data_IF_246497005881
#
_entry.id   IF_246497005881
#
_cell.length_a   1.000
_cell.length_b   1.000
_cell.length_c   1.000
_cell.angle_alpha   90.00
_cell.angle_beta   90.00
_cell.angle_gamma   90.00
#
_symmetry.space_group_name_H-M   'P 1'
#
loop_
_entity.id
_entity.type
_entity.pdbx_description
1 polymer ?
#
# COMPACT_ATOMS: atom_id res chain seq x y z
N UNK A 1 47.62 -32.90 -30.12
CA UNK A 1 47.24 -34.00 -30.02
C UNK A 1 45.65 -33.91 -29.24
N UNK A 2 44.76 -33.35 -30.56
CA UNK A 2 43.97 -35.00 -30.57
C UNK A 2 43.43 -35.56 -29.33
N UNK A 3 42.20 -35.99 -29.16
CA UNK A 3 40.89 -35.98 -30.22
C UNK A 3 39.76 -35.20 -30.22
N UNK A 4 39.67 -34.43 -31.26
CA UNK A 4 38.40 -33.94 -31.75
C UNK A 4 37.34 -34.67 -32.59
N UNK A 5 36.34 -34.56 -32.67
CA UNK A 5 35.24 -35.73 -33.42
C UNK A 5 34.49 -36.19 -32.94
N UNK A 6 33.26 -36.12 -32.89
CA UNK A 6 32.31 -35.62 -33.71
C UNK A 6 30.01 -36.09 -33.68
N UNK A 7 29.21 -35.57 -33.60
CA UNK A 7 28.60 -35.56 -34.36
C UNK A 7 27.67 -35.00 -34.30
N UNK A 8 27.32 -33.91 -35.60
CA UNK A 8 26.47 -32.92 -36.21
C UNK A 8 25.09 -33.47 -36.64
N UNK A 9 24.18 -32.39 -36.45
CA UNK A 9 22.68 -32.33 -37.30
C UNK A 9 21.06 -32.55 -36.18
N UNK A 10 20.30 -32.43 -36.35
CA UNK A 10 19.96 -31.32 -37.04
C UNK A 10 18.91 -30.16 -36.02
N UNK A 11 18.48 -28.81 -36.56
CA UNK A 11 17.75 -28.47 -36.29
C UNK A 11 17.07 -27.85 -37.94
N UNK A 12 16.06 -28.35 -37.99
CA UNK A 12 14.90 -27.75 -38.89
C UNK A 12 13.26 -28.91 -39.00
N UNK A 13 12.48 -28.45 -38.17
CA UNK A 13 11.12 -28.81 -39.13
C UNK A 13 9.80 -27.76 -38.07
N UNK A 14 9.97 -26.37 -39.06
CA UNK A 14 8.59 -25.94 -39.07
C UNK A 14 7.43 -26.81 -39.85
N UNK A 15 6.79 -27.16 -39.26
CA UNK A 15 5.36 -28.08 -39.64
C UNK A 15 4.20 -27.42 -39.84
N UNK A 16 4.04 -26.46 -40.68
CA UNK A 16 2.56 -26.20 -40.73
C UNK A 16 1.46 -27.52 -40.65
N UNK A 17 0.32 -27.06 -40.31
CA UNK A 17 -0.77 -27.97 -40.91
C UNK A 17 -2.06 -27.80 -41.53
N UNK A 18 -2.52 -28.11 -42.41
CA UNK A 18 -3.47 -27.73 -43.45
C UNK A 18 -4.81 -27.82 -42.93
N UNK A 19 -5.46 -26.76 -42.70
CA UNK A 19 -6.71 -27.05 -42.72
C UNK A 19 -7.52 -28.68 -43.23
N UNK A 20 -8.12 -29.12 -42.50
CA UNK A 20 -9.11 -30.12 -43.15
C UNK A 20 -10.27 -30.07 -41.80
N UNK A 21 -11.08 -30.18 -42.36
CA UNK A 21 -12.52 -30.20 -41.95
C UNK A 21 -12.76 -31.84 -41.35
N UNK A 22 -13.41 -31.80 -40.21
CA UNK A 22 -14.04 -33.36 -39.72
C UNK A 22 -14.75 -32.69 -38.35
N UNK A 23 -16.60 -32.68 -38.42
CA UNK A 23 -17.34 -32.82 -37.82
C UNK A 23 -17.64 -33.67 -36.75
N UNK A 24 -17.18 -33.89 -35.75
CA UNK A 24 -17.68 -34.62 -34.32
C UNK A 24 -17.42 -34.25 -32.91
N UNK A 25 -18.64 -34.08 -32.89
CA UNK A 25 -19.61 -33.61 -31.61
C UNK A 25 -19.63 -34.55 -30.30
N UNK A 26 -18.70 -33.98 -29.58
CA UNK A 26 -18.70 -34.13 -28.38
C UNK A 26 -19.56 -33.93 -27.40
N UNK A 27 -20.14 -34.30 -26.97
CA UNK A 27 -21.45 -34.28 -25.39
C UNK A 27 -20.41 -34.15 -24.33
N UNK A 28 -20.13 -33.06 -24.03
CA UNK A 28 -19.64 -32.28 -22.30
C UNK A 28 -20.70 -32.46 -21.66
N UNK A 29 -21.18 -33.19 -20.55
CA UNK A 29 -21.95 -32.99 -19.55
C UNK A 29 -21.31 -31.77 -18.61
N UNK A 30 -22.07 -30.45 -19.27
CA UNK A 30 -21.82 -29.18 -18.28
C UNK A 30 -22.69 -29.46 -16.45
N UNK A 31 -22.18 -29.64 -15.76
CA UNK A 31 -22.82 -29.08 -14.38
C UNK A 31 -23.96 -27.86 -13.94
N UNK A 32 -25.46 -29.02 -13.77
CA UNK A 32 -26.40 -27.92 -13.33
C UNK A 32 -25.51 -26.78 -12.96
N UNK A 33 -26.24 -25.69 -13.11
CA UNK A 33 -25.82 -24.41 -13.54
C UNK A 33 -27.22 -23.67 -12.18
N UNK A 34 -26.60 -23.49 -10.91
CA UNK A 34 -27.26 -22.87 -10.23
C UNK A 34 -28.28 -21.89 -10.66
N UNK A 35 -29.67 -21.71 -10.11
CA UNK A 35 -30.45 -20.52 -10.97
C UNK A 35 -30.62 -19.27 -10.36
N UNK A 36 -29.56 -19.10 -9.03
CA UNK A 36 -29.66 -18.16 -8.59
C UNK A 36 -29.40 -16.58 -9.49
N UNK A 37 -29.77 -16.16 -10.28
CA UNK A 37 -29.34 -14.94 -10.65
C UNK A 37 -28.90 -13.79 -9.86
N UNK A 38 -27.69 -13.38 -9.74
CA UNK A 38 -26.76 -12.22 -8.97
C UNK A 38 -28.31 -10.89 -9.49
N UNK A 39 -28.58 -10.05 -8.24
CA UNK A 39 -29.39 -9.29 -8.99
C UNK A 39 -28.41 -8.48 -10.16
N UNK A 40 -28.19 -7.48 -10.97
CA UNK A 40 -27.74 -6.93 -11.79
C UNK A 40 -27.14 -5.72 -11.03
N UNK A 41 -25.54 -6.02 -10.72
CA UNK A 41 -25.05 -4.85 -10.39
C UNK A 41 -25.16 -3.59 -11.18
N UNK A 42 -25.12 -2.77 -10.92
CA UNK A 42 -24.95 -1.10 -11.69
C UNK A 42 -24.04 -1.33 -11.97
N UNK A 43 -23.57 -1.03 -13.15
CA UNK A 43 -22.12 -0.51 -14.28
C UNK A 43 -21.22 0.75 -12.98
N UNK A 44 -20.38 0.03 -12.78
CA UNK A 44 -19.30 1.02 -11.66
C UNK A 44 -19.26 2.35 -12.62
N UNK A 45 -19.70 3.69 -12.01
CA UNK A 45 -19.33 4.55 -12.57
C UNK A 45 -17.44 4.47 -12.58
N UNK A 46 -17.21 4.51 -13.61
CA UNK A 46 -15.60 4.35 -13.92
C UNK A 46 -14.71 6.27 -13.79
N UNK A 47 -15.67 6.41 -12.96
CA UNK A 47 -14.53 7.93 -12.83
C UNK A 47 -13.50 7.72 -11.85
N UNK A 48 -12.28 8.69 -11.87
CA UNK A 48 -11.47 8.65 -10.87
C UNK A 48 -11.99 9.63 -9.74
N UNK A 49 -12.52 8.75 -8.70
CA UNK A 49 -13.10 9.78 -7.34
C UNK A 49 -12.39 10.86 -6.92
N UNK A 50 -11.41 11.04 -7.14
CA UNK A 50 -10.79 11.94 -6.85
C UNK A 50 -10.01 12.83 -8.11
N UNK A 51 -10.54 14.48 -7.86
CA UNK A 51 -10.04 15.02 -9.31
C UNK A 51 -8.85 15.51 -9.46
N UNK A 52 -8.72 16.32 -10.92
CA UNK A 52 -7.23 16.06 -10.82
C UNK A 52 -7.02 17.42 -10.38
N UNK A 53 -7.44 19.00 -9.82
CA UNK A 53 -7.08 19.27 -8.73
C UNK A 53 -6.67 18.75 -7.09
N UNK A 54 -7.53 18.29 -6.62
CA UNK A 54 -7.29 17.57 -5.56
C UNK A 54 -6.08 16.89 -5.40
N UNK A 55 -6.12 16.08 -7.19
CA UNK A 55 -4.57 15.42 -6.81
C UNK A 55 -3.25 16.28 -7.08
N UNK A 56 -3.16 17.62 -7.66
CA UNK A 56 -2.38 18.61 -7.64
C UNK A 56 -2.18 19.15 -6.37
N UNK A 57 -3.46 19.61 -5.54
CA UNK A 57 -3.34 20.61 -4.50
C UNK A 57 -2.97 19.11 -3.35
N UNK A 58 -2.75 18.39 -2.95
CA UNK A 58 -2.23 16.95 -2.32
C UNK A 58 -0.57 16.80 -2.97
N UNK A 59 -0.43 16.83 -3.74
CA UNK A 59 1.36 17.10 -4.22
C UNK A 59 2.02 18.74 -4.03
N UNK A 60 0.98 19.25 -4.06
CA UNK A 60 2.05 20.76 -3.76
C UNK A 60 2.13 20.90 -2.32
N UNK A 61 1.56 20.01 -1.36
CA UNK A 61 2.26 20.07 0.27
C UNK A 61 3.61 19.36 0.13
N UNK A 62 3.92 18.46 -0.59
CA UNK A 62 4.70 17.14 -0.66
C UNK A 62 6.00 18.00 -0.25
N UNK A 63 6.57 18.73 -1.30
CA UNK A 63 7.53 19.43 -1.21
C UNK A 63 8.07 20.35 0.24
N UNK A 64 6.98 20.82 0.92
CA UNK A 64 6.68 21.28 2.77
C UNK A 64 7.06 20.47 3.35
N UNK A 65 6.50 18.92 3.10
CA UNK A 65 6.87 18.00 4.45
C UNK A 65 8.33 17.63 4.03
N UNK A 66 8.92 17.69 2.96
CA UNK A 66 10.30 17.15 2.88
C UNK A 66 11.23 17.96 3.58
N UNK A 67 11.02 19.69 2.96
CA UNK A 67 11.66 20.32 3.96
C UNK A 67 11.47 20.45 5.29
N UNK A 68 10.24 20.30 5.95
CA UNK A 68 9.90 20.26 7.27
C UNK A 68 10.73 19.03 8.05
N UNK A 69 10.98 18.00 7.15
CA UNK A 69 11.98 16.62 8.06
C UNK A 69 12.87 17.01 7.43
N UNK A 70 13.59 17.59 6.83
CA UNK A 70 15.18 18.22 6.44
C UNK A 70 15.76 19.73 6.96
N UNK A 71 14.86 20.11 7.65
CA UNK A 71 15.44 21.41 8.13
C UNK A 71 16.43 21.20 8.85
N UNK A 72 17.79 21.75 9.01
CA UNK A 72 18.84 21.10 9.41
C UNK A 72 18.67 22.38 10.41
N UNK A 73 18.03 23.18 10.93
CA UNK A 73 17.83 24.09 12.38
C UNK A 73 17.74 22.59 13.89
N UNK A 74 17.76 21.55 12.99
CA UNK A 74 17.69 20.73 14.17
C UNK A 74 18.70 19.89 14.40
N UNK A 75 19.52 19.48 13.79
CA UNK A 75 20.75 18.55 13.96
C UNK A 75 21.98 18.68 12.74
N UNK A 76 22.31 19.88 12.66
CA UNK A 76 23.29 20.90 12.02
C UNK A 76 25.04 20.26 12.10
N UNK A 77 24.70 18.91 12.78
CA UNK A 77 26.32 18.12 12.94
C UNK A 77 25.93 17.08 12.08
N UNK A 78 25.04 16.71 11.51
CA UNK A 78 24.97 15.45 10.16
C UNK A 78 24.29 16.09 9.26
N UNK A 79 24.70 17.31 8.33
CA UNK A 79 24.53 17.15 7.29
C UNK A 79 23.67 16.44 6.20
N UNK A 80 24.88 15.57 6.17
CA UNK A 80 24.78 14.47 5.04
C UNK A 80 23.55 13.64 5.35
N UNK A 81 23.49 13.21 6.68
CA UNK A 81 21.80 12.36 6.73
C UNK A 81 20.63 13.10 6.50
N UNK A 82 20.71 14.17 7.00
CA UNK A 82 19.56 15.59 6.52
C UNK A 82 19.25 15.39 4.64
N UNK A 83 20.56 15.49 3.85
CA UNK A 83 20.21 15.34 2.53
C UNK A 83 19.83 13.63 2.31
N UNK A 84 20.52 12.77 2.97
CA UNK A 84 19.98 11.30 2.57
C UNK A 84 18.61 11.47 2.86
N UNK A 85 18.28 12.02 4.33
CA UNK A 85 16.93 11.70 4.28
C UNK A 85 15.74 12.38 3.50
N UNK A 86 16.50 13.25 2.51
CA UNK A 86 15.46 13.88 1.61
C UNK A 86 15.55 13.06 0.26
N UNK A 87 16.70 12.21 0.11
CA UNK A 87 16.65 11.25 -1.21
C UNK A 87 15.24 10.42 -1.03
N UNK A 88 16.05 9.81 0.38
CA UNK A 88 14.81 8.16 0.88
C UNK A 88 13.46 8.76 0.14
N UNK A 89 12.93 9.71 1.13
CA UNK A 89 11.26 10.49 1.15
C UNK A 89 11.09 10.66 -0.23
N UNK A 90 12.19 11.37 -1.08
CA UNK A 90 11.69 11.63 -2.84
C UNK A 90 11.14 10.54 -3.66
N UNK A 91 12.22 9.46 -3.43
CA UNK A 91 12.65 8.43 -4.35
C UNK A 91 11.34 7.31 -3.48
N UNK A 92 11.12 6.90 -2.39
CA UNK A 92 9.94 6.48 -2.10
C UNK A 92 8.34 6.49 -1.62
N UNK A 93 7.87 7.92 -1.36
CA UNK A 93 7.15 8.36 -1.21
C UNK A 93 5.98 8.68 -2.33
N UNK A 94 6.48 9.92 -3.11
CA UNK A 94 5.59 10.55 -4.31
C UNK A 94 5.08 9.79 -5.14
N UNK A 95 5.61 8.63 -5.25
CA UNK A 95 4.90 7.49 -6.77
C UNK A 95 3.84 7.19 -6.41
N UNK A 96 3.33 6.36 -7.16
CA UNK A 96 1.86 5.61 -7.21
C UNK A 96 0.70 6.19 -7.39
N UNK A 97 -0.23 5.77 -6.63
CA UNK A 97 -1.39 6.56 -6.63
C UNK A 97 -1.87 7.67 -5.57
N UNK A 98 -1.32 7.31 -5.17
CA UNK A 98 -1.62 8.11 -3.27
C UNK A 98 -3.29 8.27 -2.76
N UNK A 99 -3.46 6.84 -3.16
CA UNK A 99 -5.04 6.78 -3.33
C UNK A 99 -5.36 6.35 -1.49
N UNK A 100 -4.73 6.33 -0.50
CA UNK A 100 -4.52 6.06 0.92
C UNK A 100 -4.97 7.23 1.80
N UNK A 101 -3.60 8.54 1.13
CA UNK A 101 -3.56 9.59 1.67
C UNK A 101 -4.81 10.30 0.83
N UNK A 102 -5.22 10.20 -0.42
CA UNK A 102 -6.58 10.97 -0.92
C UNK A 102 -7.61 10.37 -0.60
N UNK A 103 -7.85 8.86 0.30
CA UNK A 103 -8.81 8.57 0.86
C UNK A 103 -9.03 9.50 2.21
N UNK A 104 -8.32 9.78 3.06
CA UNK A 104 -8.26 10.66 4.10
C UNK A 104 -8.77 11.73 3.78
N UNK A 105 -7.86 12.34 2.93
CA UNK A 105 -8.50 14.35 2.35
C UNK A 105 -10.06 13.96 1.89
N UNK A 106 -10.03 13.08 1.33
CA UNK A 106 -11.72 13.07 0.68
C UNK A 106 -12.38 12.59 2.31
N UNK A 107 -12.40 11.58 2.91
CA UNK A 107 -13.44 11.90 3.80
C UNK A 107 -13.19 12.61 4.82
N UNK A 108 -12.46 13.69 5.38
CA UNK A 108 -12.27 14.46 5.95
C UNK A 108 -13.23 15.52 4.89
N UNK A 109 -13.12 16.37 3.66
CA UNK A 109 -14.16 16.65 3.41
C UNK A 109 -15.69 16.29 3.10
N UNK A 110 -15.74 14.92 3.33
CA UNK A 110 -17.32 14.55 3.45
C UNK A 110 -17.89 14.54 4.89
N UNK A 111 -17.07 14.60 6.13
CA UNK A 111 -17.60 14.40 7.17
C UNK A 111 -17.24 15.73 8.38
N UNK A 112 -16.68 16.60 7.48
CA UNK A 112 -16.43 18.05 8.26
C UNK A 112 -17.74 18.90 7.77
N UNK A 113 -17.88 19.55 8.69
CA UNK A 113 -19.00 20.98 8.20
C UNK A 113 -18.42 21.63 7.35
N UNK A 114 -18.98 22.65 6.20
CA UNK A 114 -18.43 23.90 5.54
C UNK A 114 -17.61 24.56 6.32
N UNK A 115 -18.21 25.15 7.49
CA UNK A 115 -17.11 25.95 8.36
C UNK A 115 -15.77 25.49 8.69
N UNK A 116 -15.38 24.26 8.90
CA UNK A 116 -14.10 23.64 9.26
C UNK A 116 -13.64 23.29 8.35
N UNK A 117 -14.14 23.46 7.13
CA UNK A 117 -13.11 23.00 6.09
C UNK A 117 -11.88 24.80 5.56
N UNK A 118 -11.82 24.78 6.42
CA UNK A 118 -10.55 25.67 6.19
C UNK A 118 -9.45 26.09 5.48
N UNK A 119 -8.60 26.78 4.70
CA UNK A 119 -7.46 26.43 3.79
C UNK A 119 -6.38 26.10 5.09
N UNK A 120 -6.41 26.15 6.61
CA UNK A 120 -5.80 25.54 7.83
C UNK A 120 -6.25 24.07 7.94
N UNK A 121 -7.58 23.91 8.05
CA UNK A 121 -7.83 22.59 7.85
C UNK A 121 -7.80 21.69 6.98
N UNK A 122 -7.88 21.81 5.44
CA UNK A 122 -7.23 20.98 4.63
C UNK A 122 -6.09 21.19 4.41
N UNK A 123 -5.16 22.11 4.73
CA UNK A 123 -3.50 21.73 4.61
C UNK A 123 -3.14 20.19 5.83
N UNK A 124 -3.52 20.51 6.81
CA UNK A 124 -3.66 19.59 7.74
C UNK A 124 -4.00 18.37 7.30
N UNK A 125 -5.35 18.06 6.82
CA UNK A 125 -5.81 16.96 6.17
C UNK A 125 -4.65 16.47 4.85
N UNK A 126 -4.37 17.75 3.88
CA UNK A 126 -2.86 17.16 2.91
C UNK A 126 -2.00 16.61 3.97
N UNK A 127 -1.41 17.19 5.09
CA UNK A 127 0.19 16.57 5.79
C UNK A 127 -0.34 15.54 6.24
N UNK A 128 -1.35 15.20 6.91
CA UNK A 128 -2.33 13.72 7.91
C UNK A 128 -2.04 12.48 6.47
N UNK A 129 -2.52 13.24 5.44
CA UNK A 129 -2.45 11.99 4.41
C UNK A 129 -1.46 11.72 3.62
N UNK A 130 -0.28 12.62 3.69
CA UNK A 130 1.17 12.22 3.36
C UNK A 130 2.07 11.51 4.62
N UNK A 131 1.27 11.58 6.03
CA UNK A 131 1.97 10.93 7.08
C UNK A 131 1.24 9.49 6.55
N UNK A 132 0.00 9.20 6.37
CA UNK A 132 -0.36 7.69 5.34
C UNK A 132 0.76 6.97 4.49
N UNK A 133 0.58 7.92 3.33
CA UNK A 133 1.52 7.42 2.24
C UNK A 133 2.90 7.54 2.92
N UNK A 134 3.31 8.19 3.31
CA UNK A 134 5.02 7.40 4.51
C UNK A 134 4.93 6.39 5.09
N UNK A 135 3.68 6.29 5.47
CA UNK A 135 3.48 4.91 6.37
C UNK A 135 3.68 3.58 5.35
N UNK A 136 2.71 3.96 4.34
CA UNK A 136 2.82 3.05 3.26
C UNK A 136 4.52 2.81 2.54
N UNK A 137 4.97 3.89 2.19
CA UNK A 137 6.80 3.75 1.96
C UNK A 137 7.63 2.48 2.66
N UNK A 138 7.53 3.16 3.71
CA UNK A 138 8.25 2.69 5.10
C UNK A 138 8.20 1.00 5.05
N UNK A 139 6.39 0.34 4.91
CA UNK A 139 6.10 -1.08 4.66
C UNK A 139 6.65 -1.36 3.12
N UNK A 140 6.49 -0.85 2.79
CA UNK A 140 7.13 -1.14 0.84
C UNK A 140 8.46 -0.96 0.74
N UNK A 141 9.28 -0.50 1.30
CA UNK A 141 10.96 -0.64 1.29
C UNK A 141 11.00 -1.71 2.33
N UNK A 142 10.49 -2.52 3.35
CA UNK A 142 11.32 -3.24 4.10
C UNK A 142 10.21 -4.46 3.05
N UNK A 143 9.19 -4.51 2.82
CA UNK A 143 8.38 -5.57 2.39
C UNK A 143 8.91 -5.92 1.32
N UNK A 144 9.53 -5.10 0.40
CA UNK A 144 10.47 -5.19 -1.21
C UNK A 144 12.14 -6.17 -0.87
N UNK A 145 12.22 -5.46 0.13
CA UNK A 145 13.56 -6.89 0.96
C UNK A 145 13.22 -8.38 1.36
N UNK A 146 12.41 -7.71 2.15
CA UNK A 146 11.76 -9.61 2.57
C UNK A 146 11.10 -10.51 1.79
N UNK A 147 10.45 -9.71 0.43
CA UNK A 147 10.33 -10.35 -0.43
C UNK A 147 11.11 -10.62 -1.77
N UNK A 148 12.53 -9.99 -1.45
CA UNK A 148 13.32 -10.16 -2.81
C UNK A 148 12.87 -9.58 -4.08
N UNK A 149 12.18 -8.54 -3.81
CA UNK A 149 11.07 -7.77 -5.14
C UNK A 149 12.48 -7.23 -6.16
N UNK A 150 12.38 -7.06 -6.83
CA UNK A 150 13.11 -6.26 -8.37
C UNK A 150 12.70 -4.97 -8.74
N UNK A 151 11.58 -4.97 -8.86
CA UNK A 151 11.39 -3.32 -8.99
C UNK A 151 9.76 -2.80 -8.43
N UNK A 152 9.57 -1.74 -8.43
CA UNK A 152 8.86 -1.03 -7.12
C UNK A 152 8.38 0.33 -8.13
N UNK A 153 6.83 0.32 -8.26
CA UNK A 153 6.38 1.27 -9.17
C UNK A 153 6.88 1.97 -10.30
N UNK A 154 7.52 0.82 -10.87
CA UNK A 154 8.16 1.22 -12.62
C UNK A 154 9.65 1.43 -12.29
N UNK A 155 10.08 1.29 -11.43
CA UNK A 155 11.31 1.26 -10.95
C UNK A 155 12.22 0.27 -9.75
N UNK A 156 13.18 0.24 -10.15
CA UNK A 156 14.23 -0.44 -8.91
C UNK A 156 13.56 -0.20 -7.46
N UNK A 157 13.56 -1.32 -6.75
CA UNK A 157 13.34 -1.61 -5.67
C UNK A 157 14.03 -1.04 -4.48
N UNK A 158 14.20 0.03 -3.47
CA UNK A 158 15.25 1.06 -3.31
C UNK A 158 16.32 0.16 -2.53
N UNK A 159 16.28 -1.12 -2.08
CA UNK A 159 17.36 -1.71 -1.27
C UNK A 159 18.77 -2.21 -3.03
N UNK A 160 17.63 -1.86 -4.12
CA UNK A 160 19.01 -2.40 -5.34
C UNK A 160 18.97 -1.34 -5.64
N UNK A 161 19.10 -0.31 -5.79
CA UNK A 161 18.83 1.07 -6.24
C UNK A 161 20.99 1.68 -5.79
N UNK A 162 21.66 1.21 -6.57
CA UNK A 162 22.79 1.96 -6.75
C UNK A 162 23.84 1.16 -4.83
N UNK A 163 23.60 0.14 -4.93
CA UNK A 163 24.45 -0.80 -4.16
C UNK A 163 23.71 -0.05 -2.80
N UNK A 164 22.57 0.14 -2.43
CA UNK A 164 22.28 0.49 -1.07
C UNK A 164 21.89 -0.59 -0.14
N UNK A 165 21.78 -1.82 -1.02
CA UNK A 165 21.39 -2.96 0.14
C UNK A 165 20.65 -2.89 0.87
N UNK A 166 21.38 -3.26 2.42
CA UNK A 166 20.44 -3.68 3.44
C UNK A 166 20.56 -2.77 4.79
N UNK A 167 21.48 -1.39 4.15
CA UNK A 167 21.31 -0.01 4.51
C UNK A 167 19.70 0.36 4.09
N UNK A 168 19.05 -0.10 3.45
CA UNK A 168 17.48 0.60 3.32
C UNK A 168 16.80 -0.25 3.88
N UNK A 169 17.39 -1.20 5.14
CA UNK A 169 16.48 -1.41 6.31
C UNK A 169 16.49 -0.33 7.57
N UNK A 170 17.23 0.54 7.89
CA UNK A 170 17.27 1.85 8.51
C UNK A 170 16.77 3.12 7.61
N UNK A 171 16.58 2.85 6.65
CA UNK A 171 15.68 3.65 5.90
C UNK A 171 14.26 3.60 5.88
N UNK A 172 14.06 2.65 5.89
CA UNK A 172 12.51 2.32 6.19
C UNK A 172 12.36 2.34 7.77
N UNK A 173 12.58 2.62 8.74
CA UNK A 173 12.97 3.21 10.27
C UNK A 173 13.09 4.70 9.97
N UNK A 174 13.56 5.05 9.39
CA UNK A 174 13.79 6.49 9.38
C UNK A 174 12.34 6.98 9.07
N UNK A 175 11.96 6.38 7.50
CA UNK A 175 10.37 6.78 7.50
C UNK A 175 9.80 6.74 7.87
N UNK A 176 9.56 5.61 8.92
CA UNK A 176 8.78 5.23 9.86
C UNK A 176 8.87 6.74 10.76
N UNK A 177 9.87 6.99 11.31
CA UNK A 177 10.17 8.02 12.45
C UNK A 177 9.72 9.20 11.98
N UNK A 178 10.07 9.59 10.54
CA UNK A 178 9.21 10.62 9.80
C UNK A 178 7.81 11.19 10.03
N UNK A 179 7.14 10.04 10.50
CA UNK A 179 5.87 9.84 10.61
C UNK A 179 5.00 10.86 11.95
N UNK A 180 5.97 10.34 12.96
CA UNK A 180 5.71 11.28 14.36
C UNK A 180 6.71 12.64 14.52
N UNK A 181 7.68 12.77 13.75
CA UNK A 181 7.95 14.43 13.45
C UNK A 181 6.65 14.79 13.25
N UNK A 182 6.31 14.54 11.84
CA UNK A 182 5.19 15.47 11.28
C UNK A 182 3.90 15.71 12.04
N UNK A 183 3.56 14.43 12.63
CA UNK A 183 2.69 14.23 14.01
C UNK A 183 2.70 15.73 14.53
N UNK A 184 3.70 15.30 15.66
CA UNK A 184 4.06 16.39 16.80
C UNK A 184 3.83 17.77 16.31
N UNK A 185 4.56 17.64 14.81
CA UNK A 185 5.35 19.01 14.72
C UNK A 185 3.67 19.95 14.52
N UNK A 186 3.10 19.46 13.68
CA UNK A 186 1.68 20.12 13.10
C UNK A 186 -0.04 19.89 13.87
N UNK A 187 -0.11 18.66 14.93
CA UNK A 187 -1.06 18.16 15.31
C UNK A 187 -0.54 18.41 17.29
N UNK A 188 0.50 18.52 17.61
CA UNK A 188 0.35 18.54 19.22
C UNK A 188 -0.31 19.51 20.07
N UNK A 189 -1.01 20.31 19.15
CA UNK A 189 -1.78 21.58 19.77
C UNK A 189 -3.19 21.11 19.29
N UNK A 190 -3.16 19.95 18.65
CA UNK A 190 -5.05 19.75 18.11
C UNK A 190 -5.34 18.64 18.96
N UNK A 191 -6.74 18.77 19.34
CA UNK A 191 -7.41 18.29 20.58
C UNK A 191 -7.40 16.68 20.44
N UNK A 192 -7.25 15.84 19.06
CA UNK A 192 -7.22 14.64 18.52
C UNK A 192 -5.60 14.53 18.17
N UNK A 193 -4.74 15.20 18.85
CA UNK A 193 -3.35 14.73 18.53
C UNK A 193 -3.57 12.94 19.11
N UNK A 194 -3.70 12.82 20.63
CA UNK A 194 -3.12 11.92 21.19
C UNK A 194 -3.77 10.39 20.09
N UNK A 195 -4.97 10.48 20.10
CA UNK A 195 -6.03 10.06 18.87
C UNK A 195 -5.37 9.31 17.79
N UNK A 196 -4.94 10.65 16.95
CA UNK A 196 -4.11 10.39 15.48
C UNK A 196 -3.04 9.47 16.43
N UNK A 197 -2.35 9.83 17.49
CA UNK A 197 -0.66 9.12 17.25
C UNK A 197 -1.32 7.67 18.18
N UNK A 198 -1.96 7.18 18.73
CA UNK A 198 -2.48 6.06 18.82
C UNK A 198 -3.07 5.11 18.05
N UNK A 199 -3.91 5.75 16.98
CA UNK A 199 -3.96 5.07 16.09
C UNK A 199 -2.90 4.90 14.94
N UNK A 200 -2.19 5.53 14.47
CA UNK A 200 -0.79 5.20 14.02
C UNK A 200 0.09 3.90 14.46
N UNK A 201 0.13 4.16 15.94
CA UNK A 201 1.00 3.19 16.49
C UNK A 201 -0.15 1.67 16.25
N UNK A 202 -1.08 1.56 16.49
CA UNK A 202 -2.13 0.25 16.72
C UNK A 202 -2.22 -0.25 15.55
N UNK A 203 -2.55 0.26 14.10
CA UNK A 203 -2.56 -0.30 12.73
C UNK A 203 -1.00 -0.22 12.64
N UNK A 204 -0.05 0.44 12.79
CA UNK A 204 1.16 -0.24 12.27
C UNK A 204 1.97 -1.47 13.23
N UNK A 205 1.15 -1.26 15.03
CA UNK A 205 1.41 -2.88 15.25
C UNK A 205 0.46 -3.95 14.39
N UNK A 206 -0.62 -3.46 14.38
CA UNK A 206 -1.18 -4.68 13.71
C UNK A 206 -0.86 -5.41 11.92
N UNK A 207 -0.48 -4.28 11.10
CA UNK A 207 0.41 -4.15 9.90
C UNK A 207 1.87 -5.37 10.04
N UNK A 208 2.45 -5.10 10.97
CA UNK A 208 3.62 -5.69 11.29
C UNK A 208 3.31 -7.35 11.72
N UNK A 209 1.95 -7.33 12.27
CA UNK A 209 1.65 -8.56 13.05
C UNK A 209 1.34 -9.61 11.64
N UNK A 210 0.34 -8.75 10.57
CA UNK A 210 0.15 -9.62 9.53
C UNK A 210 0.97 -9.47 8.42
N UNK A 211 2.37 -8.95 8.86
CA UNK A 211 3.55 -9.09 7.36
C UNK A 211 3.93 -10.42 8.12
N UNK A 212 4.56 -10.39 9.50
CA UNK A 212 5.02 -11.69 10.19
C UNK A 212 4.15 -12.59 10.00
N UNK A 213 2.68 -12.83 10.00
CA UNK A 213 1.92 -13.90 9.41
C UNK A 213 2.21 -14.52 8.19
N UNK A 214 2.38 -13.48 7.53
CA UNK A 214 2.50 -13.67 5.60
C UNK A 214 3.59 -14.64 5.60
N UNK A 215 4.87 -13.80 6.10
CA UNK A 215 6.27 -14.53 6.17
C UNK A 215 6.26 -16.09 6.75
N UNK A 216 5.56 -16.30 8.17
CA UNK A 216 5.91 -17.71 8.83
C UNK A 216 4.61 -18.46 7.88
N UNK A 217 3.57 -17.93 6.70
CA UNK A 217 3.07 -19.04 5.73
C UNK A 217 3.77 -19.19 4.64
N UNK A 218 4.68 -18.11 4.30
CA UNK A 218 5.60 -19.02 3.01
C UNK A 218 6.70 -19.15 3.47
N UNK A 219 7.17 -19.39 4.60
CA UNK A 219 8.50 -19.84 5.39
C UNK A 219 7.67 -21.43 5.40
N UNK A 220 6.59 -21.67 5.95
CA UNK A 220 6.13 -23.22 5.78
C UNK A 220 6.15 -23.85 4.31
N UNK A 221 5.50 -23.15 3.19
CA UNK A 221 6.14 -23.94 1.69
C UNK A 221 7.41 -24.03 1.70
N UNK A 222 8.76 -23.25 2.07
CA UNK A 222 9.92 -23.62 1.94
C UNK A 222 10.45 -25.39 2.68
N UNK A 223 9.24 -25.68 3.82
CA UNK A 223 9.31 -26.83 4.26
C UNK A 223 8.22 -27.90 3.64
N UNK A 224 7.48 -27.57 2.46
CA UNK A 224 7.04 -28.40 1.95
C UNK A 224 5.61 -28.09 2.53
N UNK A 225 5.06 -28.03 3.16
CA UNK A 225 3.70 -27.96 4.55
C UNK A 225 3.02 -27.12 4.16
N UNK A 226 1.63 -27.37 3.43
CA UNK A 226 0.73 -26.63 2.96
C UNK A 226 -0.76 -26.56 3.97
N UNK A 227 -0.33 -27.27 5.13
CA UNK A 227 -1.39 -27.41 6.34
C UNK A 227 -1.65 -25.23 6.50
N UNK A 228 -0.78 -24.77 6.05
CA UNK A 228 -0.86 -23.15 6.86
C UNK A 228 -1.98 -22.45 5.69
N UNK A 229 -1.85 -22.91 4.42
CA UNK A 229 -2.73 -22.21 3.18
C UNK A 229 -3.94 -22.56 3.47
N UNK A 230 -4.48 -22.01 4.20
CA UNK A 230 -5.91 -22.18 4.37
C UNK A 230 -6.94 -20.73 4.30
N UNK A 231 -8.07 -20.82 3.97
CA UNK A 231 -8.76 -19.66 3.59
C UNK A 231 -8.25 -18.92 5.33
N UNK A 232 -8.50 -19.19 6.44
CA UNK A 232 -8.80 -18.29 7.25
C UNK A 232 -7.50 -17.91 7.97
N UNK A 233 -6.29 -18.15 7.34
CA UNK A 233 -4.86 -17.80 7.55
C UNK A 233 -4.61 -16.74 6.39
N UNK A 234 -4.96 -16.70 5.19
CA UNK A 234 -5.17 -15.90 4.22
C UNK A 234 -6.39 -14.58 4.85
N UNK A 235 -7.40 -14.67 5.11
CA UNK A 235 -7.99 -14.14 5.24
C UNK A 235 -7.77 -12.88 6.89
N UNK A 236 -6.98 -13.94 7.71
CA UNK A 236 -6.15 -12.91 8.85
C UNK A 236 -5.06 -12.15 8.14
N UNK A 237 -4.14 -12.56 7.34
CA UNK A 237 -2.88 -12.17 6.39
C UNK A 237 -3.65 -10.59 5.86
N UNK A 238 -4.55 -10.75 5.21
CA UNK A 238 -5.36 -9.70 4.33
C UNK A 238 -5.32 -8.86 5.09
N UNK A 239 -6.42 -9.16 6.15
CA UNK A 239 -6.94 -8.23 7.39
C UNK A 239 -6.22 -7.41 7.89
N UNK A 240 -4.78 -8.41 8.68
CA UNK A 240 -3.60 -7.61 9.36
C UNK A 240 -2.26 -6.78 8.05
N UNK A 241 -2.55 -7.23 7.17
CA UNK A 241 -1.37 -6.82 6.39
C UNK A 241 -1.88 -5.65 5.49
N UNK A 242 -2.91 -5.61 5.39
CA UNK A 242 -2.87 -4.67 4.08
C UNK A 242 -4.55 -3.95 4.71
N UNK A 243 -5.80 -4.21 5.08
CA UNK A 243 -7.24 -3.60 4.97
C UNK A 243 -6.86 -2.52 6.41
N UNK A 244 -6.20 -2.73 7.86
CA UNK A 244 -6.05 -2.20 8.56
C UNK A 244 -5.66 -0.69 7.84
N UNK A 245 -4.55 -0.57 7.51
CA UNK A 245 -3.82 0.79 6.80
C UNK A 245 -4.15 1.39 5.82
N UNK A 246 -4.71 0.29 4.65
CA UNK A 246 -5.10 0.95 3.54
C UNK A 246 -6.59 1.30 3.53
N UNK A 247 -7.44 0.80 3.95
CA UNK A 247 -8.65 1.39 4.48
C UNK A 247 -9.17 2.17 5.88
N UNK A 248 -9.06 0.75 6.70
CA UNK A 248 -9.11 1.25 7.99
C UNK A 248 -9.10 2.86 8.30
N UNK A 249 -7.36 2.98 8.48
CA UNK A 249 -6.44 4.14 9.08
C UNK A 249 -7.11 5.41 8.28
N UNK A 250 -7.00 5.76 7.03
CA UNK A 250 -7.04 6.95 6.24
C UNK A 250 -8.72 7.44 6.76
N UNK A 251 -9.59 6.36 6.74
CA UNK A 251 -11.29 6.99 7.08
C UNK A 251 -11.32 7.59 8.64
N UNK A 252 -10.50 6.63 9.56
CA UNK A 252 -10.57 7.12 10.95
C UNK A 252 -9.88 7.90 11.25
N UNK A 253 -8.62 8.36 10.47
CA UNK A 253 -7.67 9.59 10.67
C UNK A 253 -9.04 10.83 10.37
N UNK A 254 -9.64 10.79 9.48
CA UNK A 254 -9.91 11.71 8.76
C UNK A 254 -11.46 12.10 10.36
N UNK A 255 -12.08 10.97 10.63
CA UNK A 255 -12.82 10.67 11.93
C UNK A 255 -12.56 11.75 13.17
N UNK A 256 -11.54 11.05 13.74
CA UNK A 256 -11.00 12.00 14.35
C UNK A 256 -10.39 13.24 14.23
N UNK A 257 -10.16 13.95 13.18
CA UNK A 257 -9.40 15.23 12.74
C UNK A 257 -11.11 15.84 12.69
N UNK A 258 -12.48 15.50 12.70
CA UNK A 258 -13.82 16.15 12.57
C UNK A 258 -14.58 15.68 13.80
N UNK A 259 -13.76 15.54 14.86
CA UNK A 259 -14.25 15.20 16.04
C UNK A 259 -15.49 13.83 16.45
N UNK A 260 -15.10 12.87 15.71
CA UNK A 260 -16.33 12.14 15.57
C UNK A 260 -15.44 11.04 16.42
N UNK A 261 -15.91 10.48 17.77
CA UNK A 261 -15.11 9.70 18.60
C UNK A 261 -15.76 8.73 19.33
N UNK A 262 -17.24 8.25 18.34
CA UNK A 262 -18.18 7.32 19.13
C UNK A 262 -17.58 6.17 18.70
N UNK A 263 -17.84 5.08 19.80
CA UNK A 263 -16.62 3.81 19.66
C UNK A 263 -17.60 2.85 18.65
N UNK A 264 -19.05 3.09 18.40
CA UNK A 264 -19.70 2.51 17.83
C UNK A 264 -20.03 2.67 16.19
N UNK A 265 -19.48 4.22 15.89
CA UNK A 265 -19.55 4.86 14.09
C UNK A 265 -18.05 4.22 13.67
N UNK A 266 -16.97 3.67 14.62
CA UNK A 266 -15.77 3.44 14.08
C UNK A 266 -16.01 1.86 14.52
N UNK A 267 -16.43 1.27 14.88
CA UNK A 267 -16.78 0.28 14.77
C UNK A 267 -17.91 -0.64 13.55
N UNK A 268 -18.74 0.34 13.35
CA UNK A 268 -19.31 0.53 11.82
C UNK A 268 -18.56 0.30 10.40
N UNK A 269 -17.79 1.54 10.44
CA UNK A 269 -17.25 1.83 9.79
C UNK A 269 -15.68 0.87 9.17
N UNK A 270 -15.27 0.13 10.68
CA UNK A 270 -14.34 -0.71 10.76
C UNK A 270 -14.29 -1.97 9.89
N UNK A 271 -16.00 -2.13 9.97
CA UNK A 271 -16.47 -3.29 9.26
C UNK A 271 -16.91 -3.17 8.06
N UNK A 272 -17.16 -2.41 7.23
CA UNK A 272 -17.01 -1.73 5.68
C UNK A 272 -15.59 -1.96 5.21
N UNK A 273 -14.95 -1.14 6.03
CA UNK A 273 -13.37 -1.14 5.70
C UNK A 273 -12.62 -2.05 5.63
N UNK A 274 -12.71 -3.17 6.50
CA UNK A 274 -12.00 -4.41 6.20
C UNK A 274 -12.35 -4.96 5.36
N UNK A 275 -13.41 -5.08 4.71
CA UNK A 275 -14.13 -5.88 3.88
C UNK A 275 -13.64 -5.95 2.47
N UNK A 276 -13.65 -4.05 2.43
CA UNK A 276 -13.17 -3.56 0.85
C UNK A 276 -11.21 -3.62 1.25
N UNK A 277 -10.89 -3.76 2.20
CA UNK A 277 -9.37 -4.12 2.33
C UNK A 277 -9.49 -5.54 1.99
N UNK A 278 -10.18 -6.29 2.07
CA UNK A 278 -10.04 -8.05 1.86
C UNK A 278 -10.66 -7.67 0.12
N UNK A 279 -11.37 -7.33 -0.35
CA UNK A 279 -11.93 -6.77 -1.66
C UNK A 279 -10.64 -6.62 -2.58
N UNK A 280 -9.40 -5.44 -2.02
CA UNK A 280 -8.47 -4.99 -2.91
C UNK A 280 -7.31 -5.97 -2.47
N UNK A 281 -6.76 -6.83 -1.39
CA UNK A 281 -5.96 -7.28 -1.30
C UNK A 281 -6.31 -8.66 -2.62
N UNK A 282 -7.05 -9.31 -2.88
CA UNK A 282 -7.88 -10.41 -3.56
C UNK A 282 -6.83 -9.43 -5.45
N UNK A 283 -7.23 -8.43 -5.36
CA UNK A 283 -7.38 -7.74 -6.88
C UNK A 283 -5.13 -7.59 -7.22
N UNK A 284 -4.78 -7.33 -6.05
CA UNK A 284 -2.93 -7.09 -5.97
C UNK A 284 -2.54 -8.24 -6.46
#
# INVERSE_FOLDING_TARGET
MNKMLTFTRSLSRRSAFLLGEASAVKKNHFRSMSTVRAPPVPPVITGTAVSKDETRDFMAVFPDVVRDLTDTGRNLDIPDVTKWLAKVLQYNVPGGKKNRGLALVLSFKMLSSPSDQTDENLRLSYILGWCVEILQAYQLVLDDIMDNAITRRGRPCWYRHNDIGLMAVNDGILLEQTIYQLIKKYFKDKPYYVHILELFYDVTMKTSMGQCLDMLTANSFKTKKLEKYTMENYTAIVKYKTAYYSFFLPVCLAMRMTNINDPEIFRQAKTILLEMGHFFQVQV
#
